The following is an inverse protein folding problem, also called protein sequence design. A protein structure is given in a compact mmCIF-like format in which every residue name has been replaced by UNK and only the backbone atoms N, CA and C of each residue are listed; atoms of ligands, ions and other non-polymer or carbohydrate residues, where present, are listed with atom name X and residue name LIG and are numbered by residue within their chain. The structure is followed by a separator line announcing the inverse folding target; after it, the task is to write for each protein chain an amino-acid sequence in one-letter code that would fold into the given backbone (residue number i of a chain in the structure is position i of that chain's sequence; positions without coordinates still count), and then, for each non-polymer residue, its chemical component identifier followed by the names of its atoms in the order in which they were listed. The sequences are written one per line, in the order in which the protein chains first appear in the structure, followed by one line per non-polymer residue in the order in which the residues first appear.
data_IF_471679164703
#
_entry.id   IF_471679164703
#
_cell.length_a   1.000
_cell.length_b   1.000
_cell.length_c   1.000
_cell.angle_alpha   90.00
_cell.angle_beta   90.00
_cell.angle_gamma   90.00
#
_symmetry.space_group_name_H-M   'P 1'
#
loop_
_entity.id
_entity.type
_entity.pdbx_description
1 polymer ?
#
# COMPACT_ATOMS: atom_id res chain seq x y z
N UNK A 1 26.26 -17.49 -3.43
CA UNK A 1 25.43 -17.34 -3.63
C UNK A 1 25.12 -16.17 -4.81
N UNK A 2 24.44 -16.66 -6.01
CA UNK A 2 24.16 -15.21 -6.75
C UNK A 2 23.97 -14.41 -6.86
N UNK A 3 25.12 -13.84 -7.25
CA UNK A 3 24.16 -12.02 -7.44
C UNK A 3 23.64 -11.70 -8.84
N UNK A 4 22.65 -11.36 -9.00
CA UNK A 4 21.47 -11.80 -9.94
C UNK A 4 21.98 -10.09 -10.93
N UNK A 5 23.31 -9.77 -11.45
CA UNK A 5 23.39 -9.02 -12.07
C UNK A 5 22.25 -8.41 -13.25
N UNK A 6 21.74 -7.33 -13.46
CA UNK A 6 20.64 -7.07 -14.16
C UNK A 6 21.27 -6.45 -14.95
N UNK A 7 20.73 -7.35 -16.25
CA UNK A 7 21.33 -6.97 -17.88
C UNK A 7 20.44 -5.57 -18.39
N UNK A 8 22.03 -4.75 -17.99
CA UNK A 8 21.08 -2.61 -18.69
C UNK A 8 21.01 -2.83 -19.55
N UNK A 9 21.25 -3.58 -20.54
CA UNK A 9 20.92 -3.35 -22.34
C UNK A 9 19.59 -3.58 -22.52
N UNK A 10 19.08 -3.88 -21.78
CA UNK A 10 17.18 -4.51 -22.63
C UNK A 10 16.31 -3.52 -21.96
N UNK A 11 16.68 -2.93 -20.78
CA UNK A 11 15.78 -2.32 -19.74
C UNK A 11 15.27 -0.82 -20.62
N UNK A 12 13.52 -0.77 -20.48
CA UNK A 12 13.05 0.04 -21.07
C UNK A 12 13.65 1.75 -20.22
N UNK A 13 13.16 2.97 -20.89
CA UNK A 13 12.78 3.88 -20.02
C UNK A 13 12.63 4.11 -18.75
N UNK A 14 11.22 3.60 -18.58
CA UNK A 14 11.05 3.50 -17.25
C UNK A 14 11.73 2.84 -16.32
N UNK A 15 12.64 1.46 -16.59
CA UNK A 15 13.10 0.85 -15.80
C UNK A 15 14.31 1.13 -15.53
N UNK A 16 14.53 1.73 -16.40
CA UNK A 16 16.35 2.44 -16.08
C UNK A 16 16.11 4.08 -15.15
N UNK A 17 15.05 4.20 -15.14
CA UNK A 17 14.98 5.19 -13.67
C UNK A 17 14.45 4.59 -12.60
N UNK A 18 13.79 3.52 -13.02
CA UNK A 18 13.20 2.54 -11.67
C UNK A 18 14.38 1.78 -11.17
N UNK A 19 15.43 1.14 -11.69
CA UNK A 19 17.08 1.03 -11.06
C UNK A 19 18.24 2.20 -10.93
N UNK A 20 17.52 2.80 -11.09
CA UNK A 20 18.09 4.37 -10.22
C UNK A 20 17.76 4.64 -9.12
N UNK A 21 16.40 4.81 -8.85
CA UNK A 21 15.96 5.13 -7.86
C UNK A 21 15.88 4.31 -6.72
N UNK A 22 15.45 3.27 -7.03
CA UNK A 22 16.19 1.82 -5.70
C UNK A 22 17.08 2.35 -5.36
N UNK A 23 18.51 2.26 -6.02
CA UNK A 23 19.40 2.65 -5.98
C UNK A 23 19.79 3.67 -4.93
N UNK A 24 19.20 5.01 -5.36
CA UNK A 24 19.11 6.29 -4.60
C UNK A 24 18.53 5.69 -3.23
N UNK A 25 17.24 5.12 -3.36
CA UNK A 25 16.32 4.64 -2.04
C UNK A 25 17.27 4.03 -0.99
N UNK A 26 18.65 3.18 -1.00
CA UNK A 26 18.71 1.81 -0.77
C UNK A 26 20.01 2.86 0.31
N UNK A 27 20.55 3.77 -0.45
CA UNK A 27 22.12 4.42 0.01
C UNK A 27 22.03 6.07 0.72
N UNK A 28 20.95 6.86 0.13
CA UNK A 28 20.70 7.97 0.41
C UNK A 28 20.06 8.42 1.63
N UNK A 29 20.32 9.26 2.60
CA UNK A 29 19.95 9.41 4.52
C UNK A 29 19.03 10.77 3.95
N UNK A 30 19.26 11.62 2.91
CA UNK A 30 19.06 12.96 2.46
C UNK A 30 17.34 12.84 2.17
N UNK A 31 16.28 13.39 3.10
CA UNK A 31 15.26 13.30 2.77
C UNK A 31 14.80 14.12 1.21
N UNK A 32 15.47 14.95 1.03
CA UNK A 32 15.13 15.48 -0.55
C UNK A 32 15.05 14.58 -1.79
N UNK A 33 16.79 13.77 -1.47
CA UNK A 33 16.79 12.87 -2.35
C UNK A 33 16.42 11.32 -2.21
N UNK A 34 15.48 11.14 -1.18
CA UNK A 34 14.80 9.72 -0.97
C UNK A 34 13.33 10.19 -1.66
N UNK A 35 12.93 11.31 -1.39
CA UNK A 35 11.40 11.83 -1.70
C UNK A 35 11.65 12.36 -3.64
N UNK A 36 12.72 12.50 -3.65
CA UNK A 36 12.60 12.41 -5.76
C UNK A 36 12.62 10.88 -6.19
N UNK A 37 13.92 10.10 -5.24
CA UNK A 37 13.44 8.64 -5.63
C UNK A 37 12.11 7.82 -5.52
N UNK A 38 11.41 7.90 -4.24
CA UNK A 38 9.98 7.84 -4.44
C UNK A 38 9.47 8.32 -5.01
N UNK A 39 9.52 9.74 -5.67
CA UNK A 39 8.56 10.21 -6.23
C UNK A 39 8.17 9.36 -7.47
N UNK A 40 9.88 9.15 -8.55
CA UNK A 40 9.98 8.49 -9.54
C UNK A 40 9.68 7.29 -9.55
N UNK A 41 9.88 6.53 -8.84
CA UNK A 41 8.97 4.94 -8.40
C UNK A 41 7.73 4.95 -8.57
N UNK A 42 7.16 6.19 -8.04
CA UNK A 42 5.64 6.17 -8.46
C UNK A 42 5.00 6.43 -9.72
N UNK A 43 5.85 7.44 -10.25
CA UNK A 43 5.77 7.33 -12.03
C UNK A 43 6.38 6.70 -12.49
N UNK A 44 6.99 5.56 -12.50
CA UNK A 44 7.52 4.47 -13.27
C UNK A 44 6.22 3.42 -13.32
N UNK A 45 6.16 2.98 -11.74
CA UNK A 45 5.18 1.86 -11.48
C UNK A 45 3.76 2.13 -11.85
N UNK A 46 3.08 3.30 -11.87
CA UNK A 46 1.90 3.09 -12.47
C UNK A 46 2.35 3.33 -14.26
N UNK A 47 3.05 3.14 -14.47
CA UNK A 47 2.91 3.31 -16.45
C UNK A 47 3.83 2.21 -17.29
N UNK A 48 4.17 0.96 -15.99
CA UNK A 48 5.22 -0.03 -16.41
C UNK A 48 4.96 -1.31 -15.43
N UNK A 49 4.41 -2.22 -15.83
CA UNK A 49 4.30 -3.46 -15.07
C UNK A 49 5.77 -4.22 -14.82
N UNK A 50 6.68 -4.00 -16.21
CA UNK A 50 8.00 -4.34 -15.76
C UNK A 50 8.63 -3.68 -14.62
N UNK A 51 8.71 -2.22 -14.39
CA UNK A 51 8.88 -1.04 -13.28
C UNK A 51 8.49 -1.94 -11.98
N UNK A 52 7.13 -2.39 -11.90
CA UNK A 52 6.88 -2.99 -11.08
C UNK A 52 7.43 -4.23 -10.26
N UNK A 53 7.64 -4.94 -11.63
CA UNK A 53 8.77 -6.15 -11.43
C UNK A 53 9.64 -6.25 -10.96
N UNK A 54 10.43 -5.16 -11.26
CA UNK A 54 11.88 -4.93 -11.63
C UNK A 54 11.86 -4.29 -9.92
N UNK A 55 10.93 -3.36 -9.23
CA UNK A 55 10.88 -3.19 -7.89
C UNK A 55 10.42 -4.39 -6.99
N UNK A 56 9.94 -5.06 -6.78
CA UNK A 56 9.86 -6.51 -6.40
C UNK A 56 10.89 -7.55 -6.24
N UNK A 57 11.01 -7.64 -7.75
CA UNK A 57 12.78 -8.32 -7.47
C UNK A 57 13.70 -7.73 -7.11
N UNK A 58 14.13 -6.65 -6.65
CA UNK A 58 14.76 -5.59 -6.12
C UNK A 58 14.48 -5.40 -4.57
N UNK A 59 13.37 -6.48 -3.96
CA UNK A 59 12.94 -6.19 -2.62
C UNK A 59 13.13 -4.29 -2.22
N UNK A 60 12.59 -3.35 -3.26
CA UNK A 60 12.69 -2.54 -3.20
C UNK A 60 11.19 -2.02 -2.48
N UNK A 61 10.43 -2.80 -2.50
CA UNK A 61 9.09 -2.64 -1.30
C UNK A 61 9.04 -2.93 0.11
N UNK A 62 10.44 -3.31 0.51
CA UNK A 62 10.79 -3.94 2.05
C UNK A 62 11.73 -2.46 2.07
N UNK A 63 12.36 -1.57 1.57
CA UNK A 63 12.73 -0.24 1.62
C UNK A 63 11.77 0.59 1.83
N UNK A 64 10.75 0.16 0.93
CA UNK A 64 9.63 1.47 1.70
C UNK A 64 8.83 1.58 2.17
N UNK A 65 8.62 0.07 2.81
CA UNK A 65 7.62 -0.25 4.25
C UNK A 65 8.44 0.34 5.07
N UNK A 66 10.21 0.17 5.08
CA UNK A 66 10.59 0.65 5.85
C UNK A 66 10.58 1.99 6.71
N UNK A 67 10.79 2.52 5.07
CA UNK A 67 10.13 4.25 5.24
C UNK A 67 8.73 4.44 5.34
N UNK A 68 8.04 3.78 5.10
CA UNK A 68 6.79 4.03 5.88
C UNK A 68 6.53 3.38 7.35
N UNK A 69 7.54 2.88 7.98
CA UNK A 69 7.05 2.87 9.37
C UNK A 69 8.19 3.84 9.96
N UNK A 70 9.08 4.38 9.28
CA UNK A 70 9.42 5.63 9.90
C UNK A 70 8.91 6.86 9.86
N UNK A 71 7.84 7.05 9.30
CA UNK A 71 7.02 8.30 8.65
C UNK A 71 5.92 8.85 10.17
N UNK A 72 5.98 9.60 10.08
CA UNK A 72 5.37 10.58 11.61
C UNK A 72 4.27 11.76 10.84
N UNK A 73 3.71 12.42 11.71
CA UNK A 73 2.52 13.49 11.43
C UNK A 73 3.00 14.94 10.46
N UNK A 74 4.33 14.50 10.74
CA UNK A 74 4.82 16.50 9.77
C UNK A 74 4.61 16.10 8.36
N UNK A 75 4.21 17.48 7.85
CA UNK A 75 3.83 18.09 5.84
C UNK A 75 4.89 17.08 5.10
N UNK A 76 6.00 16.80 5.83
CA UNK A 76 6.89 16.09 4.52
C UNK A 76 6.73 14.87 5.15
N UNK A 77 6.38 14.57 5.97
CA UNK A 77 6.09 12.80 5.70
C UNK A 77 5.02 12.48 5.64
N UNK A 78 3.80 13.21 5.84
CA UNK A 78 2.59 12.96 5.06
C UNK A 78 2.30 12.83 3.27
N UNK A 79 3.53 13.47 2.84
CA UNK A 79 3.61 13.38 1.45
C UNK A 79 4.17 12.37 1.20
N UNK A 80 5.62 11.66 1.75
CA UNK A 80 5.79 10.91 1.41
C UNK A 80 5.05 9.53 1.76
N UNK A 81 4.82 9.48 2.77
CA UNK A 81 3.55 8.28 3.06
C UNK A 81 2.42 8.28 1.77
N UNK A 82 1.76 9.07 1.23
CA UNK A 82 0.92 9.27 0.12
C UNK A 82 1.62 8.66 -0.89
N UNK A 83 3.16 9.13 -1.39
CA UNK A 83 3.48 8.78 -2.36
C UNK A 83 4.05 7.33 -2.48
N UNK A 84 4.72 6.66 -1.52
CA UNK A 84 4.61 5.01 -1.15
C UNK A 84 3.17 4.50 -1.23
N UNK A 85 2.37 5.00 -0.51
CA UNK A 85 0.80 4.14 -0.75
C UNK A 85 0.31 4.20 -2.00
N UNK A 86 1.13 5.26 -2.81
CA UNK A 86 0.44 5.18 -4.86
C UNK A 86 1.33 3.83 -5.26
N UNK A 87 2.36 4.08 -4.55
CA UNK A 87 3.64 2.58 -5.48
C UNK A 87 2.82 1.45 -4.94
N UNK A 88 2.45 1.24 -3.66
CA UNK A 88 1.92 -0.35 -3.27
C UNK A 88 0.69 -0.48 -4.01
N UNK A 89 -0.23 0.71 -4.40
CA UNK A 89 -1.38 0.77 -5.62
C UNK A 89 -0.94 0.42 -6.39
N UNK A 90 -0.19 0.61 -7.22
CA UNK A 90 0.65 0.27 -8.69
C UNK A 90 0.64 -1.19 -8.55
N UNK A 91 1.37 -1.30 -7.61
CA UNK A 91 1.82 -2.72 -7.23
C UNK A 91 0.51 -3.78 -7.38
N UNK A 92 -0.06 -3.44 -6.19
CA UNK A 92 -1.38 -4.34 -5.97
C UNK A 92 -2.58 -4.40 -7.30
N UNK A 93 -2.50 -3.03 -8.13
CA UNK A 93 -3.01 -2.72 -9.62
C UNK A 93 -2.82 -4.54 -10.47
N UNK A 94 -1.88 -4.82 -10.51
CA UNK A 94 -0.88 -5.77 -10.68
C UNK A 94 -1.38 -7.63 -10.25
N UNK A 95 -2.63 -8.14 -10.31
CA UNK A 95 -2.46 -9.54 -9.74
C UNK A 95 -1.87 -10.08 -10.07
N UNK A 96 -1.10 -10.72 -10.82
CA UNK A 96 0.06 -11.65 -10.75
C UNK A 96 1.27 -10.62 -9.73
N UNK A 97 1.34 -9.90 -9.60
CA UNK A 97 2.09 -8.98 -8.52
C UNK A 97 1.67 -9.14 -6.84
N UNK A 98 0.34 -9.26 -6.57
CA UNK A 98 0.23 -9.32 -5.57
C UNK A 98 0.46 -10.63 -4.57
N UNK A 99 0.61 -11.79 -5.37
CA UNK A 99 1.07 -12.85 -4.66
C UNK A 99 2.38 -12.68 -4.05
N UNK A 100 3.15 -11.91 -5.03
CA UNK A 100 4.91 -12.04 -4.83
C UNK A 100 5.01 -10.81 -3.90
N UNK A 101 3.60 -9.90 -3.62
CA UNK A 101 4.41 -8.36 -2.57
C UNK A 101 3.96 -8.73 -1.59
N UNK A 102 2.28 -9.37 -0.87
CA UNK A 102 1.56 -9.88 0.14
C UNK A 102 2.66 -10.77 1.30
N UNK A 103 3.27 -10.37 2.27
CA UNK A 103 3.81 -11.16 3.73
C UNK A 103 3.25 -10.44 4.61
N UNK A 104 2.87 -11.34 5.68
CA UNK A 104 2.36 -11.20 6.79
C UNK A 104 2.44 -9.90 7.51
N UNK A 105 4.33 -9.73 7.36
CA UNK A 105 4.94 -7.73 8.03
C UNK A 105 4.05 -6.53 7.20
N UNK A 106 3.04 -7.02 5.79
CA UNK A 106 2.72 -5.93 5.71
C UNK A 106 1.75 -5.70 5.53
N UNK A 107 0.73 -6.66 6.46
CA UNK A 107 -0.36 -6.52 6.99
C UNK A 107 -0.67 -6.02 8.62
N UNK A 108 0.09 -6.38 9.25
CA UNK A 108 0.92 -5.85 10.43
C UNK A 108 1.52 -3.87 10.20
N UNK A 109 1.84 -4.17 9.37
CA UNK A 109 2.57 -2.15 8.94
C UNK A 109 1.54 -1.49 8.47
N UNK A 110 0.93 -2.38 7.45
CA UNK A 110 -0.57 -1.43 7.11
C UNK A 110 -1.58 -0.89 7.97
N UNK A 111 -1.70 -2.13 8.65
CA UNK A 111 -2.63 -1.74 9.96
C UNK A 111 -2.07 -0.99 10.79
N UNK A 112 -0.49 -0.37 11.05
CA UNK A 112 -0.23 0.70 12.08
C UNK A 112 -0.20 1.87 10.98
N UNK A 113 -0.09 1.92 10.04
CA UNK A 113 -0.28 2.61 8.97
C UNK A 113 -1.64 3.26 9.53
N UNK A 114 -2.98 2.51 8.95
CA UNK A 114 -4.32 3.34 9.32
C UNK A 114 -4.48 3.46 10.62
N UNK A 115 -3.98 2.88 11.54
CA UNK A 115 -4.37 3.75 12.87
C UNK A 115 -3.65 5.22 12.80
N UNK A 116 -2.26 4.95 12.38
CA UNK A 116 -1.45 6.52 12.71
C UNK A 116 -1.68 7.41 12.04
N UNK A 117 -2.55 7.30 10.88
CA UNK A 117 -3.19 8.19 9.96
C UNK A 117 -4.43 8.31 9.65
N UNK A 118 -5.67 7.80 10.39
CA UNK A 118 -6.77 7.61 10.45
C UNK A 118 -8.18 8.69 10.37
N UNK A 119 -7.35 10.00 10.70
CA UNK A 119 -7.70 11.62 10.27
C UNK A 119 -7.07 12.29 9.11
N UNK A 120 -6.84 11.16 8.21
CA UNK A 120 -5.92 11.99 6.88
C UNK A 120 -6.56 11.44 5.92
N UNK A 121 -8.25 12.14 5.39
CA UNK A 121 -9.24 11.67 4.38
C UNK A 121 -8.28 10.20 3.54
N UNK A 122 -7.71 10.82 2.52
CA UNK A 122 -7.08 10.11 1.40
C UNK A 122 -6.10 9.34 2.12
N UNK A 123 -5.04 9.51 3.22
CA UNK A 123 -4.21 8.35 3.71
C UNK A 123 -5.04 7.34 3.91
N UNK A 124 -6.27 7.47 4.97
CA UNK A 124 -7.01 6.58 5.49
C UNK A 124 -7.40 5.27 4.71
N UNK A 125 -8.02 6.24 3.62
CA UNK A 125 -8.88 5.63 2.25
C UNK A 125 -7.79 4.73 1.34
N UNK A 126 -6.76 5.29 1.36
CA UNK A 126 -5.76 4.71 0.37
C UNK A 126 -4.87 3.32 1.33
N UNK A 127 -4.65 3.60 2.60
CA UNK A 127 -3.89 2.43 3.07
C UNK A 127 -5.19 1.22 3.41
N UNK A 128 -6.30 1.90 3.73
CA UNK A 128 -7.80 0.74 4.19
C UNK A 128 -7.65 0.28 3.01
N UNK A 129 -7.70 0.82 1.46
CA UNK A 129 -8.30 -0.30 0.37
C UNK A 129 -6.54 -1.38 0.27
N UNK A 130 -5.64 -1.07 0.09
CA UNK A 130 -4.71 -1.47 -0.17
C UNK A 130 -4.56 -2.94 1.61
N UNK A 131 -4.89 -2.47 2.63
CA UNK A 131 -5.08 -3.47 3.64
C UNK A 131 -6.57 -4.65 3.31
N UNK A 132 -7.42 -4.00 2.97
CA UNK A 132 -8.58 -4.89 2.18
C UNK A 132 -7.98 -5.76 1.05
N UNK A 133 -7.04 -5.32 -0.04
CA UNK A 133 -6.81 -6.14 -1.02
C UNK A 133 -5.19 -6.80 -0.34
N UNK A 134 -4.66 -6.68 0.46
CA UNK A 134 -3.99 -7.54 1.01
C UNK A 134 -4.57 -8.53 1.66
N UNK A 135 -5.20 -8.97 2.90
CA UNK A 135 -6.65 -9.41 3.29
C UNK A 135 -6.95 -10.68 2.38
N UNK A 136 -7.22 -10.05 1.47
CA UNK A 136 -7.94 -10.58 0.35
C UNK A 136 -7.27 -11.76 -0.45
N UNK A 137 -6.18 -11.24 -0.46
CA UNK A 137 -4.90 -11.88 -1.55
C UNK A 137 -4.50 -13.34 -1.08
N UNK A 138 -4.34 -13.54 0.22
CA UNK A 138 -4.04 -14.44 0.66
C UNK A 138 -4.84 -15.17 1.69
N UNK A 139 -5.30 -16.11 1.43
CA UNK A 139 -6.25 -16.83 2.90
C UNK A 139 -5.62 -17.51 4.09
N UNK A 140 -4.24 -17.71 4.12
CA UNK A 140 -3.36 -18.34 4.63
C UNK A 140 -3.02 -17.22 5.86
N UNK A 141 -2.71 -15.98 4.82
CA UNK A 141 -2.56 -14.75 6.09
C UNK A 141 -3.67 -14.86 6.94
N UNK A 142 -4.80 -14.93 6.58
CA UNK A 142 -6.11 -14.79 7.88
C UNK A 142 -5.77 -15.86 8.89
N UNK A 143 -5.68 -16.88 8.65
CA UNK A 143 -5.78 -17.81 9.90
C UNK A 143 -5.04 -18.16 10.90
N UNK A 144 -3.39 -17.54 10.33
CA UNK A 144 -2.51 -17.59 11.33
C UNK A 144 -2.30 -15.88 12.06
N UNK A 145 -2.51 -14.92 11.34
CA UNK A 145 -2.10 -13.68 11.74
C UNK A 145 -2.73 -12.39 11.85
N UNK A 146 -3.83 -12.52 11.96
CA UNK A 146 -4.83 -10.98 12.30
C UNK A 146 -5.00 -11.57 14.53
N UNK A 147 -3.74 -11.09 14.87
CA UNK A 147 -3.64 -10.56 16.62
C UNK A 147 -5.27 -10.39 16.93
N UNK A 148 -5.03 -10.82 18.24
CA UNK A 148 -6.45 -10.18 18.88
C UNK A 148 -6.32 -8.88 19.18
N UNK A 149 -5.02 -7.93 19.16
CA UNK A 149 -4.71 -7.28 19.31
C UNK A 149 -4.94 -6.04 18.33
N UNK A 150 -4.08 -6.10 16.69
CA UNK A 150 -4.43 -6.11 15.06
C UNK A 150 -6.64 -5.72 15.11
N UNK A 151 -7.39 -6.93 15.56
CA UNK A 151 -8.49 -6.60 15.55
C UNK A 151 -9.40 -5.71 16.72
N UNK A 152 -8.81 -5.70 17.79
CA UNK A 152 -9.38 -4.70 18.89
C UNK A 152 -8.75 -2.93 17.79
N UNK A 153 -7.73 -3.07 17.47
CA UNK A 153 -6.73 -1.85 16.88
C UNK A 153 -8.54 -1.23 15.98
N UNK A 154 -7.98 -2.57 15.11
CA UNK A 154 -8.91 -2.04 13.67
C UNK A 154 -10.62 -1.60 14.30
N UNK A 155 -11.13 -2.31 14.90
CA UNK A 155 -12.41 -2.02 15.39
C UNK A 155 -12.30 -0.21 15.86
N UNK A 156 -11.25 0.18 16.89
CA UNK A 156 -11.75 1.18 17.97
C UNK A 156 -11.26 2.11 16.75
N UNK A 157 -10.10 2.21 15.44
CA UNK A 157 -10.39 3.00 14.10
C UNK A 157 -11.67 2.74 13.49
N UNK A 158 -12.43 1.49 13.04
CA UNK A 158 -13.40 1.95 12.89
C UNK A 158 -14.62 2.88 13.60
N UNK A 159 -14.70 2.51 14.57
CA UNK A 159 -15.86 3.39 15.91
C UNK A 159 -15.38 4.84 15.24
N UNK A 160 -13.72 5.42 15.41
CA UNK A 160 -13.97 6.56 16.07
C UNK A 160 -14.31 6.99 14.23
N UNK A 161 -13.90 6.25 12.74
CA UNK A 161 -14.08 6.70 11.80
C UNK A 161 -15.96 7.14 12.02
N UNK A 162 -16.44 6.06 11.88
CA UNK A 162 -17.74 6.34 11.94
C UNK A 162 -18.58 7.40 12.35
N UNK A 163 -17.65 8.13 13.60
CA UNK A 163 -18.05 9.19 14.61
C UNK A 163 -17.95 10.23 13.55
N UNK A 164 -16.68 10.30 13.26
CA UNK A 164 -16.25 11.35 12.42
C UNK A 164 -16.98 11.01 11.37
N UNK A 165 -17.49 10.42 10.60
CA UNK A 165 -18.32 10.32 9.28
C UNK A 165 -19.35 10.90 9.36
N UNK A 166 -20.09 10.74 10.66
CA UNK A 166 -21.58 11.42 11.21
C UNK A 166 -21.75 12.74 11.32
N UNK A 167 -20.62 12.77 11.89
CA UNK A 167 -20.11 14.99 11.93
C UNK A 167 -19.95 15.57 10.73
N UNK A 168 -19.03 14.86 9.92
CA UNK A 168 -18.62 15.47 8.46
C UNK A 168 -18.98 14.56 7.23
N UNK A 169 -19.41 13.87 6.73
CA UNK A 169 -19.45 13.71 5.13
C UNK A 169 -17.98 13.89 4.34
N UNK A 170 -17.57 13.03 3.82
CA UNK A 170 -16.64 12.88 3.17
C UNK A 170 -16.27 11.76 2.87
N UNK A 171 -15.55 11.52 0.80
CA UNK A 171 -16.29 10.19 0.23
C UNK A 171 -14.67 9.43 0.88
N UNK A 172 -14.04 10.17 1.13
CA UNK A 172 -12.38 9.19 1.18
C UNK A 172 -12.76 8.51 2.79
N UNK A 173 -13.27 9.08 3.86
CA UNK A 173 -13.40 8.58 5.00
C UNK A 173 -14.64 7.72 4.95
N UNK A 174 -15.96 7.92 4.15
CA UNK A 174 -16.89 6.82 3.84
C UNK A 174 -16.71 5.17 2.90
N UNK A 175 -15.38 5.72 2.01
CA UNK A 175 -14.86 4.43 1.46
C UNK A 175 -13.92 3.70 2.31
N UNK A 176 -12.77 4.26 3.24
CA UNK A 176 -12.05 3.81 4.01
C UNK A 176 -12.71 3.21 5.01
N UNK A 177 -13.78 4.04 5.57
CA UNK A 177 -14.95 2.90 6.17
C UNK A 177 -14.96 1.39 5.83
N UNK A 178 -15.85 1.62 4.37
CA UNK A 178 -16.26 0.43 3.89
C UNK A 178 -15.00 -0.44 3.60
N UNK A 179 -13.93 -0.05 3.16
CA UNK A 179 -12.57 -0.85 2.92
C UNK A 179 -12.41 -1.96 4.70
N UNK A 180 -12.31 -0.81 5.54
CA UNK A 180 -12.33 -1.41 6.86
C UNK A 180 -13.35 -1.92 7.56
N UNK A 181 -14.69 -2.14 7.06
CA UNK A 181 -15.45 -3.47 7.54
C UNK A 181 -15.82 -4.57 6.44
N UNK A 182 -15.29 -4.47 5.36
CA UNK A 182 -14.63 -5.62 4.66
C UNK A 182 -13.56 -6.11 5.18
N UNK A 183 -12.64 -5.42 5.64
CA UNK A 183 -11.54 -5.81 6.51
C UNK A 183 -11.83 -6.88 8.14
N UNK A 184 -12.83 -6.24 8.62
CA UNK A 184 -13.25 -6.74 9.81
C UNK A 184 -14.27 -8.04 9.49
N UNK A 185 -14.85 -8.02 8.54
CA UNK A 185 -15.49 -9.41 8.06
C UNK A 185 -15.26 -10.51 7.76
N UNK A 186 -13.71 -9.94 6.73
CA UNK A 186 -12.89 -11.09 6.49
C UNK A 186 -12.62 -12.11 7.63
N UNK A 187 -11.45 -11.10 8.59
CA UNK A 187 -11.01 -11.39 10.30
C UNK A 187 -11.90 -12.40 10.70
N UNK A 188 -13.55 -11.93 10.25
CA UNK A 188 -14.44 -12.72 11.54
C UNK A 188 -15.31 -14.18 10.78
N UNK A 189 -14.54 -14.07 9.48
CA UNK A 189 -15.05 -15.24 8.26
C UNK A 189 -16.58 -15.11 7.57
N UNK A 190 -16.64 -14.05 7.65
CA UNK A 190 -18.06 -13.26 7.11
C UNK A 190 -17.82 -13.36 5.49
N UNK A 191 -19.21 -12.88 4.79
CA UNK A 191 -19.10 -12.62 3.85
C UNK A 191 -18.82 -11.50 3.51
N UNK A 192 -17.86 -11.03 1.92
CA UNK A 192 -17.90 -9.39 1.82
C UNK A 192 -18.93 -8.71 1.52
N UNK A 193 -18.91 -7.43 2.02
CA UNK A 193 -19.87 -6.41 1.34
C UNK A 193 -19.06 -5.42 0.25
N UNK A 194 -20.13 -6.51 -0.96
CA UNK A 194 -19.41 -5.98 -2.53
C UNK A 194 -19.37 -4.29 -2.59
N UNK A 195 -18.42 -3.65 -2.26
CA UNK A 195 -18.12 -2.78 -3.51
C UNK A 195 -17.78 -3.43 -4.99
N UNK A 196 -18.39 -3.11 -5.88
CA UNK A 196 -18.09 -3.40 -6.96
C UNK A 196 -16.66 -3.21 -7.78
N UNK A 197 -15.62 -4.24 -7.68
CA UNK A 197 -13.90 -3.26 -7.67
C UNK A 197 -14.11 -2.81 -9.20
N UNK A 198 -13.51 -1.65 -9.04
CA UNK A 198 -13.38 -0.42 -10.48
C UNK A 198 -12.50 -0.89 -10.34
N UNK A 199 -11.76 -0.49 -11.80
CA UNK A 199 -10.63 -0.64 -12.47
C UNK A 199 -9.90 0.83 -12.41
N UNK A 200 -8.54 0.30 -11.61
CA UNK A 200 -8.18 1.87 -11.15
C UNK A 200 -7.49 2.96 -12.36
N UNK A 201 -7.62 2.50 -13.59
CA UNK A 201 -7.31 3.56 -14.65
C UNK A 201 -8.62 3.87 -15.43
N UNK A 202 -9.58 3.14 -15.45
CA UNK A 202 -10.70 3.54 -16.16
C UNK A 202 -12.14 3.36 -15.71
N UNK A 203 -11.95 3.84 -14.06
CA UNK A 203 -13.30 3.76 -13.24
C UNK A 203 -14.29 2.42 -13.98
N UNK A 204 -14.10 1.24 -14.73
CA UNK A 204 -14.65 0.51 -15.00
C UNK A 204 -15.08 -0.17 -13.91
N UNK A 205 -16.57 -0.83 -14.06
CA UNK A 205 -16.96 -1.98 -12.84
C UNK A 205 -16.61 -2.84 -13.51
N UNK A 206 -15.62 -4.15 -13.10
CA UNK A 206 -15.58 -5.83 -13.33
C UNK A 206 -16.86 -6.09 -13.21
N UNK A 207 -17.27 -6.57 -14.60
CA UNK A 207 -18.59 -7.72 -14.34
C UNK A 207 -18.02 -9.07 -14.36
#
# INVERSE_FOLDING_TARGET
ATSNKIHVRSLSKYEKHTAKAIKVLRKSELFSEVMEAVSILEKTTSKSIDSCKLLLKARGQDNLLSLLASCNRSSPHLELVRVILHIFKNIAGHQASLSVFVAREYVSKMTDVVQMFRDKADIFELSTLLLESFVRSDAFILSEHSSHEQRRCLREVLSLSRKRASVRSCPGFDRGILCLENVMNIFEGGTLIESKPKCPYCDREFT
#
